data_IF_539669078519
#
_entry.id   IF_539669078519
#
_cell.length_a   1.000
_cell.length_b   1.000
_cell.length_c   1.000
_cell.angle_alpha   90.00
_cell.angle_beta   90.00
_cell.angle_gamma   90.00
#
_symmetry.space_group_name_H-M   'P 1'
#
loop_
_entity.id
_entity.type
_entity.pdbx_description
1 polymer ?
#
# COMPACT_ATOMS: atom_id res chain seq x y z
N UNK A 1 -23.39 18.22 8.45
CA UNK A 1 -22.55 17.18 7.85
C UNK A 1 -22.15 16.19 8.68
N UNK A 2 -22.34 15.46 9.68
CA UNK A 2 -22.38 14.68 11.00
C UNK A 2 -22.93 12.99 10.50
N UNK A 3 -23.45 13.04 9.83
CA UNK A 3 -23.30 11.32 9.38
C UNK A 3 -22.86 10.73 8.17
N UNK A 4 -22.03 11.64 7.87
CA UNK A 4 -20.89 11.08 7.00
C UNK A 4 -19.81 10.02 7.81
N UNK A 5 -19.41 10.52 8.37
CA UNK A 5 -18.07 9.77 9.53
C UNK A 5 -18.80 8.14 9.78
N UNK A 6 -20.23 8.52 10.41
CA UNK A 6 -20.71 7.34 10.87
C UNK A 6 -20.53 6.04 10.34
N UNK A 7 -20.77 5.83 8.82
CA UNK A 7 -20.73 4.60 8.45
C UNK A 7 -18.66 4.59 7.93
N UNK A 8 -18.18 5.27 7.77
CA UNK A 8 -16.53 4.98 7.95
C UNK A 8 -15.95 4.61 9.47
N UNK A 9 -16.18 4.80 10.61
CA UNK A 9 -15.99 4.73 11.34
C UNK A 9 -16.49 3.13 11.71
N UNK A 10 -17.23 2.76 11.47
CA UNK A 10 -18.12 1.41 11.44
C UNK A 10 -16.77 0.08 10.42
N UNK A 11 -16.84 0.62 9.15
CA UNK A 11 -15.92 -0.24 8.44
C UNK A 11 -14.56 -0.03 9.10
N UNK A 12 -14.04 1.16 9.78
CA UNK A 12 -12.52 0.69 10.25
C UNK A 12 -12.85 0.14 11.27
N UNK A 13 -13.98 0.12 12.01
CA UNK A 13 -14.12 -0.60 13.17
C UNK A 13 -13.92 -2.20 12.83
N UNK A 14 -15.19 -2.71 11.74
CA UNK A 14 -14.97 -4.11 11.09
C UNK A 14 -13.45 -4.49 11.00
N UNK A 15 -12.69 -3.81 10.08
CA UNK A 15 -11.67 -3.87 9.55
C UNK A 15 -10.53 -4.28 10.59
N UNK A 16 -10.73 -3.37 11.88
CA UNK A 16 -10.03 -3.49 12.61
C UNK A 16 -9.94 -4.96 13.94
N UNK A 17 -11.35 -5.51 14.09
CA UNK A 17 -12.01 -6.49 14.72
C UNK A 17 -11.22 -7.71 14.12
N UNK A 18 -11.54 -7.79 12.30
CA UNK A 18 -10.98 -8.88 11.82
C UNK A 18 -9.06 -8.97 11.78
N UNK A 19 -8.61 -7.68 11.38
CA UNK A 19 -7.14 -7.83 11.15
C UNK A 19 -6.78 -8.22 13.06
N UNK A 20 -6.91 -7.62 14.36
CA UNK A 20 -6.99 -8.44 15.56
C UNK A 20 -7.09 -10.30 15.27
N UNK A 21 -8.41 -10.42 15.13
CA UNK A 21 -8.73 -11.06 15.54
C UNK A 21 -8.07 -12.62 14.26
N UNK A 22 -7.04 -12.16 13.70
CA UNK A 22 -6.73 -13.07 12.32
C UNK A 22 -7.49 -13.42 11.25
N UNK A 23 -8.39 -12.89 11.12
CA UNK A 23 -9.36 -13.43 9.91
C UNK A 23 -9.01 -12.31 8.68
N UNK A 24 -9.13 -12.93 7.62
CA UNK A 24 -9.38 -12.49 6.51
C UNK A 24 -10.40 -11.01 6.27
N UNK A 25 -9.45 -9.71 5.60
CA UNK A 25 -10.02 -8.82 5.72
C UNK A 25 -10.70 -8.91 4.25
N UNK A 26 -11.52 -9.43 3.95
CA UNK A 26 -11.81 -9.44 2.24
C UNK A 26 -12.88 -7.81 1.86
N UNK A 27 -12.75 -7.06 0.88
CA UNK A 27 -13.67 -5.76 0.55
C UNK A 27 -15.10 -6.25 0.70
N UNK A 28 -15.68 -7.75 -0.19
CA UNK A 28 -16.69 -7.82 -0.35
C UNK A 28 -17.45 -8.39 0.57
N UNK A 29 -16.88 -8.95 1.80
CA UNK A 29 -17.16 -9.99 2.83
C UNK A 29 -17.69 -8.75 4.14
N UNK A 30 -16.91 -7.55 4.37
CA UNK A 30 -16.88 -6.47 5.19
C UNK A 30 -18.22 -5.88 4.81
N UNK A 31 -18.21 -5.22 3.44
CA UNK A 31 -19.72 -4.68 2.86
C UNK A 31 -20.62 -5.64 3.00
N UNK A 32 -20.96 -6.66 3.11
CA UNK A 32 -21.85 -7.54 3.20
C UNK A 32 -22.09 -7.43 4.67
N UNK A 33 -21.47 -7.94 5.35
CA UNK A 33 -21.37 -7.50 7.02
C UNK A 33 -21.86 -6.05 7.58
N UNK A 34 -21.65 -4.81 6.77
CA UNK A 34 -21.87 -3.51 7.09
C UNK A 34 -23.42 -3.63 7.02
N UNK A 35 -24.05 -4.27 5.41
CA UNK A 35 -25.16 -4.25 5.19
C UNK A 35 -26.16 -5.09 6.05
N UNK A 36 -25.24 -6.18 7.08
CA UNK A 36 -26.10 -6.84 7.63
C UNK A 36 -26.15 -6.55 8.62
N UNK A 37 -25.36 -5.59 9.68
CA UNK A 37 -25.35 -5.20 10.68
C UNK A 37 -26.59 -3.81 10.74
N UNK A 38 -26.80 -2.84 9.74
CA UNK A 38 -27.48 -1.60 9.07
C UNK A 38 -28.25 -2.13 7.50
N UNK A 39 -29.35 -3.09 7.83
CA UNK A 39 -30.34 -3.26 6.72
C UNK A 39 -30.64 -2.14 6.32
N UNK A 40 -31.31 -2.14 4.61
CA UNK A 40 -31.23 -1.24 3.95
C UNK A 40 -33.10 -1.53 4.26
N UNK A 41 -33.99 -0.53 4.61
CA UNK A 41 -35.38 -0.63 4.69
C UNK A 41 -36.20 0.05 3.97
N UNK A 42 -37.21 -0.70 3.35
CA UNK A 42 -37.93 0.08 2.30
C UNK A 42 -38.75 -0.03 0.66
N UNK A 43 -38.70 0.18 0.50
CA UNK A 43 -39.38 0.34 -1.50
C UNK A 43 -37.86 0.47 -1.60
N UNK A 44 -37.57 -0.98 -2.74
CA UNK A 44 -36.27 -0.97 -3.71
C UNK A 44 -35.27 -0.91 -2.46
N UNK A 45 -35.20 -1.36 -1.56
CA UNK A 45 -33.93 -1.52 -0.74
C UNK A 45 -32.74 -2.53 -1.57
N UNK A 46 -33.21 -3.40 -2.24
CA UNK A 46 -32.50 -4.17 -3.40
C UNK A 46 -31.43 -3.66 -3.68
N UNK A 47 -32.62 -2.89 -4.62
CA UNK A 47 -31.59 -1.77 -5.97
C UNK A 47 -30.81 -1.45 -5.10
N UNK A 48 -31.34 -0.25 -4.10
CA UNK A 48 -30.08 1.02 -3.38
C UNK A 48 -29.10 -0.35 -2.98
N UNK A 49 -29.46 -1.09 -2.29
CA UNK A 49 -28.21 -2.35 -1.66
C UNK A 49 -27.03 -2.76 -2.94
N UNK A 50 -27.42 -2.99 -4.36
CA UNK A 50 -27.06 -3.31 -5.49
C UNK A 50 -26.13 -1.93 -5.57
N UNK A 51 -26.61 -1.04 -6.11
CA UNK A 51 -25.80 0.50 -6.51
C UNK A 51 -24.84 0.48 -5.54
N UNK A 52 -24.79 0.51 -3.88
CA UNK A 52 -24.47 1.03 -3.08
C UNK A 52 -23.04 -0.16 -3.11
N UNK A 53 -23.56 -0.93 -2.77
CA UNK A 53 -21.83 -1.82 -2.89
C UNK A 53 -21.30 -2.10 -4.08
N UNK A 54 -20.72 -1.66 -4.77
CA UNK A 54 -20.04 -1.14 -5.68
C UNK A 54 -19.10 -0.07 -4.93
N UNK A 55 -19.72 0.73 -4.83
CA UNK A 55 -18.80 1.92 -4.27
C UNK A 55 -18.76 1.83 -2.79
N UNK A 56 -18.89 0.93 -1.97
CA UNK A 56 -18.22 0.93 -0.78
C UNK A 56 -17.20 -0.31 -0.53
N UNK A 57 -17.47 -1.45 -1.71
CA UNK A 57 -16.42 -2.01 -1.97
C UNK A 57 -15.02 -1.64 -2.55
N UNK A 58 -15.13 -0.22 -3.01
CA UNK A 58 -14.02 0.64 -3.59
C UNK A 58 -13.53 1.47 -2.15
N UNK A 59 -14.37 1.91 -1.60
CA UNK A 59 -14.24 2.47 -0.15
C UNK A 59 -13.78 1.90 0.77
N UNK A 60 -13.83 0.54 0.83
CA UNK A 60 -13.55 -0.22 2.01
C UNK A 60 -11.72 -1.10 0.76
N UNK A 61 -11.73 -1.02 0.22
CA UNK A 61 -10.98 -1.61 -0.69
C UNK A 61 -9.22 -0.23 -0.44
N UNK A 62 -9.48 0.85 -0.62
CA UNK A 62 -9.10 1.85 0.04
C UNK A 62 -8.52 2.38 1.48
N UNK A 63 -9.27 1.62 2.33
CA UNK A 63 -9.30 1.51 3.39
C UNK A 63 -8.31 1.20 3.84
N UNK A 64 -8.30 -0.11 3.52
CA UNK A 64 -7.49 -1.83 3.70
C UNK A 64 -6.01 -1.22 2.91
N UNK A 65 -5.99 -0.41 1.68
CA UNK A 65 -4.69 0.02 1.02
C UNK A 65 -4.11 0.75 1.95
N UNK A 66 -4.42 1.74 2.99
CA UNK A 66 -3.64 2.85 3.91
C UNK A 66 -3.82 1.50 5.27
N UNK A 67 -4.14 0.66 5.05
CA UNK A 67 -4.10 -0.27 6.91
C UNK A 67 -2.91 -0.83 5.99
N UNK A 68 -2.74 -1.45 5.34
CA UNK A 68 -2.17 -2.60 5.01
C UNK A 68 -1.65 -3.41 3.63
N UNK A 69 -2.15 -2.31 2.79
CA UNK A 69 -2.07 -2.97 1.34
C UNK A 69 -1.71 -2.07 0.37
N UNK A 70 -0.74 -1.36 1.33
CA UNK A 70 -0.04 0.05 0.58
C UNK A 70 1.19 -0.74 0.97
N UNK A 71 2.52 -0.46 -0.17
CA UNK A 71 3.84 -0.79 -0.07
C UNK A 71 4.77 -0.41 0.85
N UNK A 72 4.10 0.60 1.91
CA UNK A 72 4.58 1.09 3.39
C UNK A 72 4.03 0.45 4.37
N UNK A 73 5.06 -0.24 5.52
CA UNK A 73 4.84 -1.08 6.57
C UNK A 73 4.01 -0.08 7.64
N UNK A 74 2.91 -0.60 7.70
CA UNK A 74 2.34 -0.25 8.96
C UNK A 74 1.95 -0.57 10.49
N UNK A 75 1.98 -0.37 11.50
CA UNK A 75 2.28 -0.73 13.07
C UNK A 75 0.94 -1.51 13.23
N UNK A 76 0.37 -2.87 14.00
CA UNK A 76 1.76 -2.86 14.89
C UNK A 76 2.41 -4.54 14.39
N UNK A 77 3.52 -4.65 14.54
CA UNK A 77 4.67 -5.58 13.88
C UNK A 77 5.00 -7.23 14.69
N UNK A 78 4.74 -9.04 14.89
CA UNK A 78 5.36 -9.33 15.36
C UNK A 78 7.01 -9.16 15.22
N UNK A 79 7.71 -9.36 16.23
CA UNK A 79 9.33 -9.83 16.14
C UNK A 79 9.78 -11.35 16.53
N UNK A 80 10.52 -11.37 15.26
CA UNK A 80 11.01 -12.66 14.84
C UNK A 80 12.82 -12.43 15.34
N UNK A 81 13.68 -13.32 16.02
CA UNK A 81 15.01 -13.13 16.70
C UNK A 81 15.89 -13.61 15.02
N UNK A 82 16.21 -12.09 14.64
CA UNK A 82 17.25 -12.64 13.27
C UNK A 82 16.89 -11.90 12.52
N UNK A 83 15.58 -11.63 12.32
CA UNK A 83 14.24 -10.64 11.23
C UNK A 83 14.10 -9.54 11.74
N UNK A 84 13.93 -8.39 10.95
CA UNK A 84 13.15 -6.93 10.63
C UNK A 84 12.39 -7.77 10.54
N UNK A 85 11.07 -7.91 11.12
CA UNK A 85 9.71 -7.87 11.19
C UNK A 85 8.75 -8.37 10.65
N UNK A 86 8.46 -9.70 10.14
CA UNK A 86 6.97 -10.04 9.74
C UNK A 86 6.09 -9.73 9.72
N UNK A 87 5.04 -8.92 8.52
CA UNK A 87 3.68 -8.37 8.88
C UNK A 87 3.07 -9.40 9.32
N UNK A 88 2.00 -8.66 10.14
CA UNK A 88 0.83 -9.86 10.33
C UNK A 88 -0.03 -10.17 9.60
N UNK A 89 0.12 -9.48 8.25
CA UNK A 89 -0.79 -9.63 7.24
C UNK A 89 -0.27 -9.46 5.74
N UNK A 90 -0.64 -10.20 4.80
CA UNK A 90 -0.08 -9.71 3.77
C UNK A 90 -1.18 -9.26 2.47
N UNK A 91 -1.15 -8.20 1.68
CA UNK A 91 -2.04 -8.14 0.55
C UNK A 91 -2.02 -9.27 -0.56
N UNK A 92 -3.19 -9.87 -0.61
CA UNK A 92 -3.12 -10.88 -1.80
C UNK A 92 -4.18 -10.92 -2.44
N UNK A 93 -4.24 -11.73 -3.96
CA UNK A 93 -5.62 -11.55 -4.65
C UNK A 93 -6.14 -12.84 -4.32
N UNK A 94 -7.28 -12.71 -3.76
CA UNK A 94 -8.05 -13.73 -3.72
C UNK A 94 -9.79 -13.70 -4.56
N UNK A 95 -10.18 -14.94 -5.10
CA UNK A 95 -11.46 -14.75 -5.81
C UNK A 95 -11.60 -13.31 -6.59
N UNK A 96 -10.81 -12.66 -7.21
CA UNK A 96 -10.64 -11.77 -8.19
C UNK A 96 -10.44 -10.18 -7.28
N UNK A 97 -10.49 -10.58 -6.17
CA UNK A 97 -10.28 -9.81 -5.30
C UNK A 97 -9.09 -9.66 -4.60
N UNK A 98 -8.74 -8.25 -4.23
CA UNK A 98 -7.37 -7.91 -3.38
C UNK A 98 -8.22 -7.83 -1.81
N UNK A 99 -7.31 -9.00 -0.76
CA UNK A 99 -7.62 -9.07 0.36
C UNK A 99 -6.87 -9.09 1.25
N UNK A 100 -6.92 -8.40 2.49
CA UNK A 100 -5.41 -8.59 3.63
C UNK A 100 -5.54 -10.05 4.22
N UNK A 101 -4.42 -11.13 4.10
CA UNK A 101 -4.60 -12.45 4.66
C UNK A 101 -3.62 -12.80 5.32
N UNK A 102 -3.91 -13.05 6.79
CA UNK A 102 -3.36 -12.95 7.95
C UNK A 102 -1.68 -13.84 7.62
N UNK A 103 -0.94 -13.82 8.19
CA UNK A 103 0.51 -14.69 7.88
C UNK A 103 0.09 -16.56 7.60
N UNK A 104 -0.42 -16.43 8.82
CA UNK A 104 -0.61 -17.97 8.97
C UNK A 104 -1.47 -18.51 7.87
N UNK A 105 -2.23 -18.12 7.21
CA UNK A 105 -3.36 -18.61 6.50
C UNK A 105 -2.79 -17.93 4.80
N UNK A 106 -1.70 -17.90 4.85
CA UNK A 106 -1.02 -17.31 3.43
C UNK A 106 -0.60 -18.71 2.79
N UNK A 107 -0.68 -19.24 1.66
CA UNK A 107 -0.61 -19.91 0.98
C UNK A 107 0.73 -20.07 0.86
N UNK A 108 2.00 -21.01 0.46
CA UNK A 108 3.29 -21.47 0.19
C UNK A 108 3.50 -20.28 -1.17
N UNK A 109 2.55 -20.57 -2.43
CA UNK A 109 2.76 -19.85 -3.75
C UNK A 109 2.10 -18.27 -3.43
N UNK A 110 1.29 -18.04 -2.60
CA UNK A 110 0.96 -16.20 -2.66
C UNK A 110 2.16 -16.02 -1.63
N UNK A 111 2.87 -16.50 -0.82
CA UNK A 111 3.98 -15.80 0.13
C UNK A 111 5.09 -15.69 -0.87
N UNK A 112 5.58 -16.54 -1.71
CA UNK A 112 6.22 -17.27 -3.18
C UNK A 112 6.73 -15.58 -3.87
N UNK A 113 5.01 -15.41 -4.20
CA UNK A 113 4.79 -14.44 -4.93
C UNK A 113 5.23 -12.79 -4.54
N UNK A 114 5.21 -13.16 -3.16
CA UNK A 114 5.48 -11.71 -2.21
C UNK A 114 6.97 -12.09 -2.04
N UNK A 115 7.87 -12.70 -1.99
CA UNK A 115 9.17 -12.45 -1.74
C UNK A 115 9.55 -12.39 -3.29
N UNK A 116 9.21 -12.59 -4.46
CA UNK A 116 9.35 -12.00 -5.71
C UNK A 116 9.62 -10.67 -5.98
N UNK A 117 8.20 -10.39 -5.91
CA UNK A 117 7.65 -8.96 -5.75
C UNK A 117 9.11 -7.97 -5.25
N UNK A 118 9.01 -8.26 -3.79
CA UNK A 118 10.34 -7.52 -2.58
C UNK A 118 11.65 -7.66 -3.21
N UNK A 119 11.77 -8.92 -4.06
CA UNK A 119 13.13 -8.94 -4.78
C UNK A 119 13.79 -7.87 -6.04
N UNK A 120 11.83 -7.79 -6.89
CA UNK A 120 12.01 -6.91 -7.98
C UNK A 120 12.31 -5.60 -7.65
N UNK A 121 11.40 -5.26 -6.11
CA UNK A 121 11.22 -3.79 -6.26
C UNK A 121 13.25 -3.64 -5.10
N UNK A 122 13.65 -4.42 -4.57
CA UNK A 122 15.07 -4.48 -4.39
C UNK A 122 15.89 -4.04 -5.55
N UNK A 123 15.92 -4.87 -6.70
CA UNK A 123 16.26 -4.74 -7.67
C UNK A 123 16.16 -3.08 -8.48
N UNK A 124 14.61 -2.66 -8.71
CA UNK A 124 14.31 -1.49 -8.72
C UNK A 124 15.16 -0.12 -8.33
N UNK A 125 15.47 -0.43 -6.61
CA UNK A 125 16.23 0.75 -6.15
C UNK A 125 17.31 0.46 -6.14
N UNK A 126 18.44 -0.22 -6.52
CA UNK A 126 19.43 -0.90 -7.09
C UNK A 126 19.71 -0.15 -8.31
N UNK A 127 18.98 -0.26 -9.61
CA UNK A 127 18.99 0.30 -10.45
C UNK A 127 18.67 2.15 -10.89
N UNK A 128 17.56 2.46 -9.67
CA UNK A 128 17.44 3.90 -9.61
C UNK A 128 19.05 4.27 -8.49
N UNK A 129 19.57 4.06 -7.59
CA UNK A 129 20.53 4.57 -7.05
C UNK A 129 21.99 4.58 -8.13
N UNK A 130 21.63 3.48 -8.73
CA UNK A 130 22.94 3.68 -10.49
C UNK A 130 22.17 4.98 -11.09
N UNK A 131 21.39 5.00 -11.53
CA UNK A 131 20.61 6.54 -12.10
C UNK A 131 21.17 7.76 -11.76
N UNK A 132 21.08 7.91 -10.17
CA UNK A 132 21.35 9.15 -9.30
C UNK A 132 23.02 9.03 -9.47
N UNK A 133 23.65 8.01 -9.30
CA UNK A 133 25.42 8.07 -9.46
C UNK A 133 25.84 8.57 -10.42
N UNK A 134 25.09 8.57 -11.54
CA UNK A 134 25.25 8.53 -12.90
C UNK A 134 24.83 10.17 -13.40
N UNK A 135 23.71 10.50 -12.82
CA UNK A 135 23.42 11.94 -12.72
C UNK A 135 24.37 12.85 -12.01
N UNK A 136 25.04 12.39 -11.01
CA UNK A 136 25.78 13.18 -10.03
C UNK A 136 27.17 13.37 -10.83
N UNK A 137 27.44 11.95 -11.06
CA UNK A 137 29.26 12.39 -11.91
C UNK A 137 29.04 13.02 -13.58
N UNK A 138 28.13 12.90 -14.02
CA UNK A 138 27.54 14.16 -15.06
C UNK A 138 27.10 15.59 -14.91
N UNK A 139 26.90 15.56 -13.77
CA UNK A 139 26.32 17.20 -12.94
C UNK A 139 28.06 17.61 -12.66
N UNK A 140 28.78 16.62 -11.99
CA UNK A 140 29.92 17.30 -11.72
C UNK A 140 31.41 17.26 -12.75
N UNK A 141 30.96 16.50 -13.84
CA UNK A 141 31.87 16.98 -15.15
C UNK A 141 31.32 17.72 -16.06
N UNK A 142 29.85 18.13 -15.55
CA UNK A 142 29.69 19.98 -16.39
C UNK A 142 30.16 20.55 -15.75
N UNK A 143 30.23 20.54 -14.21
CA UNK A 143 30.10 21.22 -12.97
C UNK A 143 32.09 21.86 -13.31
N UNK A 144 32.84 21.26 -13.33
CA UNK A 144 34.11 21.07 -13.59
C UNK A 144 34.13 22.21 -14.97
N UNK A 145 33.58 21.28 -15.72
CA UNK A 145 34.11 22.34 -17.37
C UNK A 145 33.65 24.28 -17.36
N UNK A 146 32.12 24.20 -16.47
CA UNK A 146 32.10 25.24 -15.68
C UNK A 146 33.15 26.37 -15.46
N UNK A 147 33.89 25.87 -14.49
CA UNK A 147 34.70 26.51 -13.83
C UNK A 147 35.97 26.57 -14.70
N UNK A 148 36.43 25.43 -15.29
CA UNK A 148 37.75 25.97 -16.20
C UNK A 148 37.85 27.04 -17.51
N UNK A 149 36.11 26.94 -17.73
CA UNK A 149 36.22 28.08 -18.81
C UNK A 149 36.08 29.90 -18.01
N UNK A 150 36.35 29.96 -16.97
CA UNK A 150 36.44 31.34 -15.71
C UNK A 150 37.75 31.68 -15.34
N UNK A 151 38.77 30.58 -15.63
CA UNK A 151 39.87 30.63 -14.97
C UNK A 151 40.74 31.05 -16.10
N UNK A 152 40.92 31.15 -17.72
CA UNK A 152 41.69 30.81 -18.62
C UNK A 152 41.79 32.82 -18.56
N UNK A 153 40.55 33.76 -18.74
CA UNK A 153 40.52 35.17 -19.07
C UNK A 153 41.36 36.10 -18.22
N UNK A 154 42.37 35.66 -17.42
CA UNK A 154 42.55 37.02 -16.35
C UNK A 154 44.20 36.58 -16.35
N UNK A 155 44.61 36.73 -17.21
CA UNK A 155 46.44 36.90 -17.59
C UNK A 155 46.58 37.69 -18.93
N UNK A 156 46.56 38.92 -18.88
CA UNK A 156 47.72 39.97 -19.88
C UNK A 156 47.87 40.58 -19.22
N UNK A 157 49.69 41.36 -19.51
CA UNK A 157 50.31 42.30 -18.31
C UNK A 157 50.17 43.53 -19.21
N UNK A 158 50.67 44.76 -18.23
CA UNK A 158 50.57 45.78 -18.25
C UNK A 158 51.65 46.35 -19.54
#
# INVERSE_FOLDING_TARGET
MAKDNSLSLELHKIIGQRIDAGQIAQPSQIVEEAFRNRPLTGPHAEFYKAFAKKQLVSVVTQMLKRIGMSDDPAPPQMVFPGHTRLVKSYPVRRNGERALVPLSQCTPQELSDHISLLRKQAKGCENHATELEGYVNKRLSVGDAAFAGQAVHQLEPA
#
